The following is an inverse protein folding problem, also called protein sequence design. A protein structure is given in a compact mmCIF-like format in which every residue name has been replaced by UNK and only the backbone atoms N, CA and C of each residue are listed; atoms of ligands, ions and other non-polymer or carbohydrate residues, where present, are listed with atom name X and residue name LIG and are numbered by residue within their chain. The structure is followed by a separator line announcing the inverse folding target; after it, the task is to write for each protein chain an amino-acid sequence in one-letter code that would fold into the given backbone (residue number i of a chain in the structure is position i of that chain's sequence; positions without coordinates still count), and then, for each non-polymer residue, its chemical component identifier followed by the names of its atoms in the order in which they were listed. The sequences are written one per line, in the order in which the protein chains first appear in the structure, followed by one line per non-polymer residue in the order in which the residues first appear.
data_IF_545233352627
#
_entry.id   IF_545233352627
#
_cell.length_a   1.000
_cell.length_b   1.000
_cell.length_c   1.000
_cell.angle_alpha   90.00
_cell.angle_beta   90.00
_cell.angle_gamma   90.00
#
_symmetry.space_group_name_H-M   'P 1'
#
loop_
_entity.id
_entity.type
_entity.pdbx_description
1 polymer ?
#
# COMPACT_ATOMS: atom_id res chain seq x y z
N UNK A 1 8.88 -8.35 -16.63
CA UNK A 1 7.42 -7.48 -16.07
C UNK A 1 7.42 -5.87 -16.81
N UNK A 2 8.42 -5.65 -15.88
CA UNK A 2 8.59 -4.31 -15.92
C UNK A 2 9.58 -3.61 -17.24
N UNK A 3 10.51 -4.76 -17.70
CA UNK A 3 11.50 -4.23 -18.79
C UNK A 3 10.21 -4.59 -20.09
N UNK A 4 9.01 -5.22 -20.03
CA UNK A 4 8.06 -5.03 -21.03
C UNK A 4 7.12 -3.88 -21.19
N UNK A 5 6.94 -3.90 -20.31
CA UNK A 5 6.26 -2.45 -19.79
C UNK A 5 6.67 -1.06 -20.36
N UNK A 6 8.05 -1.10 -20.23
CA UNK A 6 9.06 0.03 -20.50
C UNK A 6 9.09 0.05 -21.99
N UNK A 7 9.39 -1.16 -22.72
CA UNK A 7 9.26 -1.17 -24.38
C UNK A 7 7.92 -0.88 -24.88
N UNK A 8 7.16 -1.50 -24.17
CA UNK A 8 5.63 -0.69 -25.12
C UNK A 8 5.59 0.46 -24.61
N UNK A 9 5.76 2.00 -25.26
CA UNK A 9 4.87 2.83 -24.94
C UNK A 9 3.11 2.88 -24.87
N UNK A 10 2.20 1.85 -24.63
CA UNK A 10 1.29 1.65 -24.18
C UNK A 10 0.97 1.84 -22.80
N UNK A 11 0.31 3.24 -22.56
CA UNK A 11 0.23 3.84 -21.47
C UNK A 11 -0.85 2.91 -20.96
N UNK A 12 -1.21 2.53 -19.85
CA UNK A 12 -2.47 1.94 -19.44
C UNK A 12 -3.32 3.15 -19.42
N UNK A 13 -4.28 2.59 -19.87
CA UNK A 13 -6.00 3.10 -20.03
C UNK A 13 -6.22 3.28 -18.56
N UNK A 14 -7.07 4.50 -17.87
CA UNK A 14 -8.00 4.67 -16.80
C UNK A 14 -8.71 3.48 -16.13
N UNK A 15 -9.36 2.65 -17.19
CA UNK A 15 -9.53 1.24 -17.10
C UNK A 15 -9.24 0.03 -16.93
N UNK A 16 -7.79 0.02 -17.44
CA UNK A 16 -6.92 -0.96 -17.52
C UNK A 16 -6.00 -0.43 -15.89
N UNK A 17 -6.14 0.55 -15.02
CA UNK A 17 -5.23 1.18 -14.20
C UNK A 17 -6.24 0.49 -12.88
N UNK A 18 -7.47 0.56 -13.06
CA UNK A 18 -8.60 0.17 -12.41
C UNK A 18 -8.89 -1.61 -12.34
N UNK A 19 -8.39 -2.50 -13.29
CA UNK A 19 -8.45 -3.51 -13.10
C UNK A 19 -7.02 -4.25 -12.78
N UNK A 20 -6.31 -3.49 -13.07
CA UNK A 20 -4.58 -3.71 -12.00
C UNK A 20 -4.81 -3.16 -10.46
N UNK A 21 -5.50 -1.82 -9.88
CA UNK A 21 -6.10 -2.08 -8.96
C UNK A 21 -6.97 -2.95 -7.77
N UNK A 22 -7.61 -3.73 -8.83
CA UNK A 22 -8.69 -4.59 -8.42
C UNK A 22 -8.07 -5.67 -8.07
N UNK A 23 -7.11 -6.43 -8.96
CA UNK A 23 -6.54 -7.85 -9.19
C UNK A 23 -5.27 -7.71 -7.95
N UNK A 24 -4.83 -5.87 -7.94
CA UNK A 24 -4.01 -6.37 -6.62
C UNK A 24 -4.59 -6.25 -5.54
N UNK A 25 -5.49 -5.77 -5.13
CA UNK A 25 -6.77 -5.66 -4.19
C UNK A 25 -6.74 -7.12 -3.79
N UNK A 26 -7.31 -7.52 -4.71
CA UNK A 26 -7.70 -9.27 -4.46
C UNK A 26 -6.49 -10.21 -4.16
N UNK A 27 -5.37 -10.03 -5.13
CA UNK A 27 -4.04 -10.90 -4.00
C UNK A 27 -3.65 -10.32 -2.81
N UNK A 28 -3.66 -8.88 -2.46
CA UNK A 28 -3.08 -8.84 -1.09
C UNK A 28 -4.25 -8.91 -0.24
N UNK A 29 -5.79 -9.36 -0.94
CA UNK A 29 -7.07 -9.97 0.13
C UNK A 29 -6.36 -11.33 0.81
N UNK A 30 -6.26 -12.04 -0.58
CA UNK A 30 -5.56 -13.48 -0.22
C UNK A 30 -4.32 -13.70 0.79
N UNK A 31 -3.66 -12.90 0.60
CA UNK A 31 -2.36 -12.78 1.22
C UNK A 31 -2.66 -12.37 3.02
N UNK A 32 -3.20 -11.43 3.05
CA UNK A 32 -4.28 -11.09 4.42
C UNK A 32 -4.77 -12.42 5.34
N UNK A 33 -5.29 -12.70 4.26
CA UNK A 33 -6.66 -14.13 5.22
C UNK A 33 -5.28 -15.29 5.46
N UNK A 34 -4.43 -15.37 4.55
CA UNK A 34 -3.06 -16.73 4.96
C UNK A 34 -2.43 -16.07 6.06
N UNK A 35 -1.81 -14.40 6.23
CA UNK A 35 -1.01 -14.02 7.05
C UNK A 35 -1.75 -14.23 8.96
N UNK A 36 -3.36 -14.23 8.42
CA UNK A 36 -4.34 -13.84 9.43
C UNK A 36 -4.30 -15.23 10.20
N UNK A 37 -4.11 -16.49 9.23
CA UNK A 37 -4.14 -17.83 9.94
C UNK A 37 -2.48 -18.50 10.85
N UNK A 38 -1.68 -18.06 9.50
CA UNK A 38 0.17 -18.17 10.02
C UNK A 38 0.05 -17.75 11.18
N UNK A 39 0.01 -16.21 10.61
CA UNK A 39 1.02 -15.62 11.52
C UNK A 39 0.35 -16.08 13.70
N UNK A 40 -0.70 -16.32 13.81
CA UNK A 40 -1.10 -17.08 15.12
C UNK A 40 -0.67 -18.22 15.50
N UNK A 41 -0.81 -19.25 14.17
CA UNK A 41 -0.44 -20.36 14.19
C UNK A 41 1.15 -20.42 14.29
N UNK A 42 1.98 -19.32 14.47
CA UNK A 42 3.45 -19.50 14.37
C UNK A 42 3.73 -18.73 15.65
N UNK A 43 3.11 -18.24 16.25
CA UNK A 43 3.32 -17.24 17.34
C UNK A 43 2.79 -18.95 18.83
N UNK A 44 1.68 -19.20 17.94
CA UNK A 44 1.54 -20.50 19.15
C UNK A 44 2.47 -21.40 19.31
N UNK A 45 2.99 -21.49 18.11
CA UNK A 45 3.65 -23.14 17.98
C UNK A 45 4.84 -22.49 18.39
N UNK A 46 5.95 -21.25 18.35
CA UNK A 46 6.73 -20.73 18.90
C UNK A 46 7.04 -20.11 19.99
N UNK A 47 5.86 -19.30 20.35
CA UNK A 47 5.87 -17.89 21.48
C UNK A 47 4.23 -18.36 22.37
N UNK A 48 4.04 -20.21 22.86
CA UNK A 48 2.64 -20.28 23.60
C UNK A 48 2.89 -19.13 24.60
N UNK A 49 3.33 -18.80 25.70
CA UNK A 49 3.40 -18.14 26.70
C UNK A 49 2.71 -16.43 26.29
N UNK A 50 3.40 -15.74 24.83
CA UNK A 50 3.17 -14.62 24.45
C UNK A 50 1.92 -14.75 23.71
N UNK A 51 1.20 -15.75 23.35
CA UNK A 51 -0.10 -15.82 22.43
C UNK A 51 -0.83 -15.11 22.96
N UNK A 52 -1.07 -14.84 24.17
CA UNK A 52 -2.70 -14.03 24.42
C UNK A 52 -2.14 -12.79 24.72
N UNK A 53 -1.11 -12.37 24.76
CA UNK A 53 -0.17 -10.63 24.89
C UNK A 53 -0.26 -10.35 23.46
N UNK A 54 -0.20 -10.81 22.31
CA UNK A 54 -0.14 -10.16 20.67
C UNK A 54 -1.17 -10.69 20.44
N UNK A 55 -2.26 -11.53 20.28
CA UNK A 55 -3.43 -11.96 19.37
C UNK A 55 -4.19 -10.62 18.94
N UNK A 56 -4.16 -9.47 19.83
CA UNK A 56 -5.21 -8.23 19.45
C UNK A 56 -4.19 -7.60 18.69
N UNK A 57 -3.09 -7.29 18.84
CA UNK A 57 -1.85 -6.53 17.70
C UNK A 57 -1.64 -7.20 16.27
N UNK A 58 -1.64 -8.75 16.39
CA UNK A 58 -1.36 -9.79 15.15
C UNK A 58 -2.26 -9.07 13.88
N UNK A 59 -3.42 -8.90 13.95
CA UNK A 59 -4.77 -8.36 13.07
C UNK A 59 -3.86 -6.84 12.80
N UNK A 60 -3.99 -6.10 13.36
CA UNK A 60 -3.60 -4.67 13.12
C UNK A 60 -2.48 -4.42 12.33
N UNK A 61 -1.44 -5.24 12.49
CA UNK A 61 -0.15 -5.30 12.02
C UNK A 61 0.12 -5.79 10.94
N UNK A 62 -0.69 -7.02 10.75
CA UNK A 62 -0.77 -8.02 9.23
C UNK A 62 -1.56 -7.56 8.47
N UNK A 63 -2.78 -6.18 8.70
CA UNK A 63 -3.37 -5.25 8.18
C UNK A 63 -2.44 -4.55 7.30
N UNK A 64 -1.65 -3.64 8.34
CA UNK A 64 -0.85 -2.32 7.86
C UNK A 64 -0.03 -3.26 6.92
N UNK A 65 0.98 -4.38 7.23
CA UNK A 65 1.72 -4.90 6.25
C UNK A 65 1.07 -5.43 4.86
N UNK A 66 -0.19 -5.84 4.60
CA UNK A 66 -1.00 -6.08 3.66
C UNK A 66 -1.01 -4.71 2.59
N UNK A 67 -1.35 -3.52 3.67
CA UNK A 67 -1.69 -2.03 2.59
C UNK A 67 -0.21 -1.52 2.53
N UNK A 68 0.79 -1.69 3.39
CA UNK A 68 1.90 -1.44 2.70
C UNK A 68 2.49 -2.37 1.29
N UNK A 69 2.27 -3.35 1.32
CA UNK A 69 2.65 -3.94 0.11
C UNK A 69 1.82 -3.57 -0.95
N UNK A 70 0.38 -3.45 -0.96
CA UNK A 70 -0.33 -3.37 -2.09
C UNK A 70 0.18 -1.87 -2.34
N UNK A 71 0.55 -0.73 -1.27
CA UNK A 71 1.04 0.23 -1.80
C UNK A 71 1.98 0.10 -2.83
N UNK A 72 2.95 -0.33 -2.62
CA UNK A 72 4.51 -0.83 -3.29
C UNK A 72 4.11 -0.86 -4.67
N UNK A 73 3.08 -2.06 -4.82
CA UNK A 73 2.22 -2.64 -5.92
C UNK A 73 1.74 -1.58 -6.89
N UNK A 74 1.08 -0.64 -6.22
CA UNK A 74 0.16 0.77 -6.43
C UNK A 74 1.59 1.48 -7.55
N UNK A 75 2.27 1.33 -6.34
CA UNK A 75 3.23 2.49 -6.25
C UNK A 75 4.19 2.48 -7.63
N UNK A 76 4.47 1.28 -7.88
CA UNK A 76 5.25 0.73 -9.26
C UNK A 76 4.27 0.57 -10.57
N UNK A 77 3.02 0.58 -10.54
CA UNK A 77 1.65 0.76 -11.80
C UNK A 77 1.82 2.56 -12.20
N UNK A 78 1.62 3.33 -11.29
CA UNK A 78 1.77 4.83 -10.90
C UNK A 78 3.27 5.43 -11.81
N UNK A 79 4.12 4.69 -11.20
CA UNK A 79 5.45 4.97 -12.35
C UNK A 79 5.82 4.93 -13.84
N UNK A 80 4.57 3.61 -14.21
CA UNK A 80 4.29 3.72 -15.70
C UNK A 80 3.44 5.77 -16.32
N UNK A 81 2.89 5.92 -15.29
CA UNK A 81 2.43 7.19 -15.61
C UNK A 81 2.88 8.72 -15.45
N UNK A 82 3.74 8.93 -14.20
CA UNK A 82 4.51 9.78 -13.21
C UNK A 82 5.72 9.63 -13.14
N UNK A 83 6.26 11.04 -13.66
CA UNK A 83 7.42 11.48 -13.14
C UNK A 83 8.05 10.94 -11.95
N UNK A 84 9.04 10.36 -11.73
CA UNK A 84 9.75 9.84 -10.42
C UNK A 84 9.99 10.63 -9.07
N UNK A 85 9.91 11.96 -9.63
CA UNK A 85 9.97 13.34 -8.46
C UNK A 85 8.82 13.19 -7.44
N UNK A 86 7.51 13.17 -8.51
CA UNK A 86 6.16 13.16 -7.67
C UNK A 86 6.37 12.26 -6.70
N UNK A 87 6.93 10.68 -6.84
CA UNK A 87 7.04 9.34 -6.13
C UNK A 87 7.58 9.68 -5.43
N UNK A 88 8.85 10.60 -5.31
CA UNK A 88 9.56 10.54 -4.20
C UNK A 88 9.14 11.13 -3.42
N UNK A 89 8.57 12.01 -3.42
CA UNK A 89 7.71 13.56 -2.23
C UNK A 89 6.88 12.51 -1.58
N UNK A 90 5.68 11.92 -2.50
CA UNK A 90 5.27 10.92 -1.57
C UNK A 90 5.83 9.46 -1.04
N UNK A 91 6.69 9.34 -1.27
CA UNK A 91 7.77 8.37 -0.39
C UNK A 91 7.78 8.92 1.14
N UNK A 92 8.61 10.31 0.67
CA UNK A 92 9.75 11.00 1.84
C UNK A 92 8.05 11.90 2.93
N UNK A 93 6.98 12.35 2.45
CA UNK A 93 5.91 12.67 3.50
C UNK A 93 5.39 11.31 4.19
N UNK A 94 5.11 9.65 3.21
CA UNK A 94 4.73 9.02 4.26
C UNK A 94 5.96 8.04 4.89
N UNK A 95 6.80 8.63 4.33
CA UNK A 95 7.99 8.08 5.91
C UNK A 95 8.09 9.28 6.71
N UNK A 96 8.29 10.62 7.04
CA UNK A 96 7.95 11.26 8.07
C UNK A 96 6.76 11.27 8.47
N UNK A 97 5.61 11.13 8.55
CA UNK A 97 3.95 10.70 8.69
C UNK A 97 4.01 9.86 9.33
N UNK A 98 4.70 8.39 9.02
CA UNK A 98 4.99 7.00 9.61
C UNK A 98 6.10 7.36 10.44
N UNK A 99 7.09 7.83 10.51
CA UNK A 99 7.72 8.20 11.65
C UNK A 99 7.22 8.77 12.96
N UNK A 100 6.89 10.08 12.86
CA UNK A 100 6.36 11.35 13.12
C UNK A 100 5.14 10.33 14.41
N UNK A 101 4.38 10.09 13.66
CA UNK A 101 2.45 9.21 14.31
C UNK A 101 3.29 7.70 14.82
N UNK A 102 4.01 7.29 14.58
CA UNK A 102 4.54 6.03 15.45
C UNK A 102 5.46 6.02 16.71
N UNK A 103 6.37 7.41 16.53
CA UNK A 103 6.97 7.64 17.88
C UNK A 103 6.13 8.39 18.64
N UNK A 104 4.85 9.14 18.08
CA UNK A 104 3.65 9.75 19.18
C UNK A 104 2.89 8.73 19.91
N UNK A 105 2.59 7.88 18.78
CA UNK A 105 1.73 6.80 19.38
C UNK A 105 2.27 5.63 19.97
N UNK A 106 3.62 5.45 19.79
CA UNK A 106 3.82 4.87 20.64
C UNK A 106 4.42 4.79 22.26
N UNK A 107 4.86 6.18 22.39
CA UNK A 107 4.72 7.00 23.77
C UNK A 107 3.60 6.63 24.37
N UNK A 108 2.32 7.16 23.53
CA UNK A 108 0.93 7.35 24.65
C UNK A 108 0.60 5.89 24.61
N UNK A 109 0.40 5.09 23.60
CA UNK A 109 -0.19 3.04 23.54
C UNK A 109 0.35 2.50 23.21
N UNK A 110 1.94 2.57 23.09
CA UNK A 110 2.87 1.61 23.16
C UNK A 110 2.73 0.83 22.04
N UNK A 111 3.06 -0.57 22.17
CA UNK A 111 2.89 -1.46 20.67
C UNK A 111 1.70 -1.19 20.05
N UNK A 112 0.12 -1.19 20.74
CA UNK A 112 -0.89 -0.99 19.63
C UNK A 112 -0.92 0.36 18.99
N UNK A 113 -0.43 1.01 19.54
CA UNK A 113 -0.34 2.69 18.90
C UNK A 113 0.34 2.91 18.16
N UNK A 114 1.60 1.98 17.85
CA UNK A 114 2.84 2.18 16.79
C UNK A 114 1.99 1.19 15.76
N UNK A 115 1.54 -0.35 16.02
CA UNK A 115 0.65 -0.45 14.25
C UNK A 115 -0.46 0.16 13.86
N UNK A 116 -1.49 1.24 15.00
CA UNK A 116 -2.58 1.81 14.74
C UNK A 116 -2.05 2.80 13.69
N UNK A 117 -1.00 3.93 13.63
CA UNK A 117 -0.08 4.92 13.57
C UNK A 117 0.20 3.88 11.87
N UNK A 118 1.24 2.96 12.27
CA UNK A 118 1.58 2.02 10.87
C UNK A 118 0.36 1.89 9.85
N UNK A 119 -0.39 1.35 10.39
CA UNK A 119 -2.05 1.19 9.81
C UNK A 119 -2.02 2.51 8.99
N UNK A 120 -2.60 3.48 9.64
CA UNK A 120 -2.76 4.92 9.10
C UNK A 120 -1.89 5.41 7.93
N UNK A 121 -1.06 5.44 8.15
CA UNK A 121 -0.10 5.78 6.82
C UNK A 121 0.04 5.44 6.15
N UNK A 122 -0.07 3.84 6.10
CA UNK A 122 -0.49 2.87 4.43
C UNK A 122 -1.49 3.28 4.31
N UNK A 123 -2.49 3.66 4.73
CA UNK A 123 -4.24 4.03 4.36
C UNK A 123 -3.81 5.10 3.70
N UNK A 124 -3.59 6.44 4.24
CA UNK A 124 -2.99 7.50 3.43
C UNK A 124 -2.25 7.11 2.18
N UNK A 125 -1.16 6.82 2.38
CA UNK A 125 0.06 6.30 1.01
C UNK A 125 -1.11 5.54 -0.06
N UNK A 126 -1.76 4.87 0.28
CA UNK A 126 -2.54 3.92 -0.44
C UNK A 126 -3.77 5.05 -1.11
N UNK A 127 -4.37 5.68 -0.62
CA UNK A 127 -5.41 6.60 -1.19
C UNK A 127 -4.77 8.18 -1.63
N UNK A 128 -3.57 8.52 -1.58
CA UNK A 128 -2.62 9.04 -1.90
C UNK A 128 -2.18 8.67 -3.53
N UNK A 129 -1.53 7.55 -3.94
CA UNK A 129 -1.24 6.68 -5.06
C UNK A 129 -2.16 6.52 -5.83
N UNK A 130 -3.67 6.08 -5.59
CA UNK A 130 -4.85 5.68 -5.87
C UNK A 130 -5.12 7.27 -6.84
N UNK A 131 -5.33 8.49 -5.88
CA UNK A 131 -6.17 9.73 -6.31
C UNK A 131 -4.73 9.92 -7.26
N UNK A 132 -3.39 10.03 -7.10
CA UNK A 132 -2.28 10.20 -7.92
C UNK A 132 -2.81 9.69 -9.59
N UNK A 133 -2.70 8.58 -9.78
CA UNK A 133 -3.34 7.39 -10.82
C UNK A 133 -4.57 7.70 -11.40
N UNK A 134 -5.35 8.16 -10.84
CA UNK A 134 -7.01 7.86 -11.71
C UNK A 134 -6.66 10.01 -12.20
N UNK A 135 -5.76 10.74 -11.28
CA UNK A 135 -6.07 12.23 -12.14
C UNK A 135 -4.75 12.25 -13.52
N UNK A 136 -4.43 11.46 -13.26
CA UNK A 136 -2.96 11.56 -14.21
C UNK A 136 -3.69 10.62 -15.27
N UNK A 137 -4.28 9.94 -15.17
CA UNK A 137 -4.99 8.58 -16.54
C UNK A 137 -6.40 9.15 -16.76
N UNK A 138 -6.84 10.65 -15.87
CA UNK A 138 -7.86 11.00 -16.36
C UNK A 138 -7.39 12.37 -17.26
N UNK A 139 -6.52 12.78 -17.60
CA UNK A 139 -5.54 13.72 -18.42
C UNK A 139 -5.16 13.14 -19.32
N UNK A 140 -4.81 12.14 -19.69
CA UNK A 140 -4.59 11.60 -21.18
C UNK A 140 -5.59 11.39 -21.80
N UNK A 141 -7.32 11.27 -21.51
CA UNK A 141 -7.93 10.65 -22.11
C UNK A 141 -8.74 12.36 -22.62
N UNK A 142 -8.35 13.30 -21.72
CA UNK A 142 -8.60 14.85 -22.02
C UNK A 142 -8.00 15.24 -23.52
N UNK A 143 -6.62 15.13 -23.14
CA UNK A 143 -5.68 14.99 -24.55
C UNK A 143 -5.80 14.69 -25.74
N UNK A 144 -5.97 13.17 -26.22
CA UNK A 144 -6.07 12.54 -26.79
C UNK A 144 -7.78 12.99 -28.01
N UNK A 145 -8.75 13.35 -26.66
CA UNK A 145 -10.05 13.57 -27.66
C UNK A 145 -9.82 15.26 -28.10
N UNK A 146 -9.05 15.98 -27.62
CA UNK A 146 -8.36 16.90 -28.47
C UNK A 146 -7.76 17.09 -29.74
N UNK A 147 -7.14 16.13 -29.68
CA UNK A 147 -5.96 16.15 -31.09
C UNK A 147 -6.76 15.08 -32.07
N UNK A 148 -7.92 15.03 -32.40
CA UNK A 148 -9.26 14.19 -33.15
C UNK A 148 -10.80 15.52 -33.53
#
# INVERSE_FOLDING_TARGET
VISYLTKRKERLTGAQFGKAVLAGGGVSLVFFVACQIGTPLFVWLFYRNLYDAVKGIVTVVNLAQILGLFSAFLFILVLTFTDERWQLWIQLVHFAILLVASVLAARSYGMMGFACASLGANVLRVAAVIILGLVKAGKEKGDRNADR
#
